data_IF_367516222595
#
_entry.id   IF_367516222595
#
_cell.length_a   1.000
_cell.length_b   1.000
_cell.length_c   1.000
_cell.angle_alpha   90.00
_cell.angle_beta   90.00
_cell.angle_gamma   90.00
#
_symmetry.space_group_name_H-M   'P 1'
#
loop_
_entity.id
_entity.type
_entity.pdbx_description
1 polymer ?
#
# COMPACT_ATOMS: atom_id res chain seq x y z
N UNK A 1 -15.05 -19.24 -13.94
CA UNK A 1 -13.46 -18.79 -14.04
C UNK A 1 -13.08 -19.08 -12.55
N UNK A 2 -12.02 -19.52 -12.00
CA UNK A 2 -11.53 -20.25 -11.10
C UNK A 2 -11.50 -18.90 -10.00
N UNK A 3 -11.69 -18.85 -8.99
CA UNK A 3 -11.76 -17.49 -7.79
C UNK A 3 -10.39 -17.14 -7.39
N UNK A 4 -9.43 -17.92 -7.91
CA UNK A 4 -8.08 -17.73 -7.24
C UNK A 4 -7.14 -16.91 -9.01
N UNK A 5 -7.69 -16.65 -9.68
CA UNK A 5 -7.80 -16.15 -11.37
C UNK A 5 -8.14 -14.74 -11.09
N UNK A 6 -10.02 -14.42 -10.09
CA UNK A 6 -9.75 -13.37 -10.40
C UNK A 6 -9.18 -12.27 -9.19
N UNK A 7 -8.89 -13.26 -8.10
CA UNK A 7 -7.79 -12.63 -6.58
C UNK A 7 -6.74 -12.05 -7.41
N UNK A 8 -5.82 -13.02 -8.12
CA UNK A 8 -4.25 -12.74 -8.54
C UNK A 8 -4.30 -11.79 -9.56
N UNK A 9 -5.71 -11.15 -10.68
CA UNK A 9 -5.79 -9.93 -11.20
C UNK A 9 -6.42 -8.77 -10.19
N UNK A 10 -7.03 -8.83 -8.85
CA UNK A 10 -6.99 -7.93 -8.03
C UNK A 10 -5.61 -7.54 -7.44
N UNK A 11 -5.08 -8.37 -7.19
CA UNK A 11 -3.38 -8.40 -6.65
C UNK A 11 -2.68 -7.30 -7.48
N UNK A 12 -3.09 -8.16 -8.63
CA UNK A 12 -1.93 -6.79 -9.95
C UNK A 12 -2.37 -5.69 -9.75
N UNK A 13 -3.81 -5.58 -9.85
CA UNK A 13 -4.48 -3.58 -9.84
C UNK A 13 -3.86 -3.31 -8.80
N UNK A 14 -3.83 -3.80 -7.49
CA UNK A 14 -3.48 -3.21 -6.16
C UNK A 14 -1.33 -3.10 -6.49
N UNK A 15 -1.29 -3.86 -7.21
CA UNK A 15 0.63 -3.81 -7.30
C UNK A 15 0.20 -2.17 -7.71
N UNK A 16 -0.31 -1.97 -8.69
CA UNK A 16 0.23 -0.42 -8.98
C UNK A 16 -0.04 0.56 -9.55
N UNK A 17 -0.76 0.65 -7.82
CA UNK A 17 -1.19 2.06 -7.07
C UNK A 17 0.35 1.83 -5.79
N UNK A 18 1.46 0.86 -5.86
CA UNK A 18 2.36 1.07 -5.29
C UNK A 18 3.18 2.24 -5.25
N UNK A 19 3.94 2.60 -4.48
CA UNK A 19 5.15 4.15 -4.41
C UNK A 19 6.32 3.35 -4.70
N UNK A 20 7.04 3.78 -5.31
CA UNK A 20 8.56 3.46 -5.50
C UNK A 20 9.23 2.41 -4.11
N UNK A 21 8.89 3.37 -2.45
CA UNK A 21 9.58 2.22 -1.33
C UNK A 21 8.65 1.59 -1.40
N UNK A 22 7.28 1.44 -1.91
CA UNK A 22 6.46 -0.15 -1.34
C UNK A 22 6.28 -1.15 -2.81
N UNK A 23 7.05 -0.69 -3.49
CA UNK A 23 7.66 -1.41 -4.87
C UNK A 23 9.15 -2.01 -4.51
N UNK A 24 10.05 -1.42 -3.54
CA UNK A 24 11.39 -2.19 -3.02
C UNK A 24 11.19 -3.12 -2.10
N UNK A 25 10.13 -2.69 -1.35
CA UNK A 25 9.91 -4.51 -0.37
C UNK A 25 9.31 -5.28 -1.25
N UNK A 26 7.85 -4.91 -2.31
CA UNK A 26 7.60 -6.36 -2.77
C UNK A 26 8.61 -6.73 -3.01
N UNK A 27 9.89 -6.21 -3.79
CA UNK A 27 10.82 -7.01 -4.47
C UNK A 27 11.97 -7.80 -3.47
N UNK A 28 11.74 -7.56 -2.33
CA UNK A 28 12.37 -7.88 -0.61
C UNK A 28 12.39 -9.49 -0.46
N UNK A 29 10.13 -8.75 -1.02
CA UNK A 29 9.47 -10.57 -0.79
C UNK A 29 9.76 -11.60 -1.82
N UNK A 30 9.95 -11.41 -2.99
CA UNK A 30 10.18 -11.94 -3.91
C UNK A 30 11.36 -12.35 -3.84
N UNK A 31 12.41 -12.15 -3.17
CA UNK A 31 13.76 -12.25 -2.84
C UNK A 31 13.52 -13.48 -1.74
N UNK A 32 12.99 -13.00 -1.02
CA UNK A 32 12.80 -13.79 0.22
C UNK A 32 11.86 -15.01 0.18
N UNK A 33 10.98 -15.12 -0.57
CA UNK A 33 10.35 -16.64 -0.66
C UNK A 33 10.88 -16.97 -2.02
N UNK A 34 11.94 -16.27 -2.65
CA UNK A 34 12.83 -17.09 -3.90
C UNK A 34 11.78 -17.50 -5.23
N UNK A 35 11.40 -16.50 -5.57
CA UNK A 35 10.11 -16.21 -6.79
C UNK A 35 11.09 -16.30 -7.55
N UNK A 36 10.56 -16.48 -8.90
CA UNK A 36 11.45 -16.59 -10.08
C UNK A 36 10.93 -14.92 -10.86
N UNK A 37 11.73 -14.07 -10.94
CA UNK A 37 11.89 -12.55 -11.51
C UNK A 37 13.59 -12.52 -12.37
N UNK A 38 13.04 -11.22 -13.65
CA UNK A 38 13.77 -11.10 -14.89
C UNK A 38 14.04 -9.03 -14.02
N UNK A 39 15.08 -9.02 -13.94
CA UNK A 39 15.86 -7.67 -13.35
C UNK A 39 16.60 -7.42 -15.02
N UNK A 40 16.43 -6.26 -15.05
CA UNK A 40 17.13 -5.16 -16.11
C UNK A 40 16.87 -4.17 -15.56
N UNK A 41 17.36 -3.02 -16.39
CA UNK A 41 18.09 -1.80 -16.40
C UNK A 41 16.71 -0.59 -16.09
N UNK A 42 15.64 -1.15 -16.54
CA UNK A 42 14.41 -0.75 -16.05
C UNK A 42 13.42 -1.20 -15.19
N UNK A 43 13.66 -2.32 -14.45
CA UNK A 43 13.36 -2.48 -13.54
C UNK A 43 13.11 -3.97 -13.35
N UNK A 44 12.47 -4.27 -12.41
CA UNK A 44 11.79 -6.18 -12.13
C UNK A 44 10.66 -6.46 -12.80
N UNK A 45 10.95 -7.52 -13.44
CA UNK A 45 9.31 -8.64 -14.07
C UNK A 45 9.24 -9.60 -13.21
N UNK A 46 8.17 -10.34 -13.10
CA UNK A 46 7.87 -11.44 -12.85
C UNK A 46 6.20 -11.85 -12.99
N UNK A 47 5.84 -13.12 -12.75
CA UNK A 47 4.73 -13.66 -13.44
C UNK A 47 4.07 -13.74 -12.35
N UNK A 48 2.49 -13.18 -11.90
CA UNK A 48 1.92 -13.30 -10.68
C UNK A 48 1.07 -15.15 -11.03
N UNK A 49 0.99 -15.50 -11.79
CA UNK A 49 0.31 -16.78 -12.44
C UNK A 49 1.53 -17.68 -11.48
N UNK A 50 3.00 -17.77 -11.78
CA UNK A 50 3.63 -18.92 -11.41
C UNK A 50 4.17 -18.67 -10.32
N UNK A 51 4.11 -17.58 -9.40
CA UNK A 51 4.27 -17.44 -8.06
C UNK A 51 3.79 -18.48 -6.79
N UNK A 52 4.65 -18.84 -6.21
CA UNK A 52 4.14 -20.05 -4.91
C UNK A 52 2.78 -19.26 -4.19
N UNK A 53 2.18 -20.31 -3.36
CA UNK A 53 0.97 -19.66 -3.15
C UNK A 53 1.72 -18.64 -1.52
N UNK A 54 2.92 -19.40 -0.97
CA UNK A 54 3.84 -18.53 0.25
C UNK A 54 4.24 -16.98 -0.33
N UNK A 55 4.65 -16.70 -1.73
CA UNK A 55 5.00 -16.09 -2.32
C UNK A 55 3.68 -14.23 -2.58
N UNK A 56 2.80 -15.31 -3.15
CA UNK A 56 1.85 -14.69 -2.84
C UNK A 56 1.10 -14.14 -2.10
N UNK A 57 0.49 -14.76 -1.17
CA UNK A 57 0.32 -14.55 0.17
C UNK A 57 0.78 -13.36 0.48
N UNK A 58 2.37 -13.71 0.43
CA UNK A 58 2.94 -11.93 1.32
C UNK A 58 2.81 -11.23 1.08
N UNK A 59 3.07 -11.33 -0.35
CA UNK A 59 2.23 -10.08 -1.35
C UNK A 59 1.41 -9.02 -1.00
N UNK A 60 0.35 -10.20 -0.64
CA UNK A 60 -1.08 -9.88 -0.30
C UNK A 60 -1.36 -9.35 0.95
N UNK A 61 0.17 -10.04 2.28
CA UNK A 61 -0.44 -9.26 2.89
C UNK A 61 0.22 -7.99 3.29
N UNK A 62 1.37 -7.79 2.55
CA UNK A 62 1.97 -6.18 2.54
C UNK A 62 1.40 -5.35 1.59
N UNK A 63 0.51 -5.67 0.20
CA UNK A 63 -0.54 -5.04 0.04
C UNK A 63 -1.78 -4.23 1.13
N UNK A 64 -2.14 -5.16 2.00
CA UNK A 64 -3.02 -4.85 3.00
C UNK A 64 -2.52 -4.09 4.19
N UNK A 65 -1.23 -4.05 4.10
CA UNK A 65 -0.50 -3.34 5.23
C UNK A 65 -0.33 -2.03 4.25
N UNK A 66 0.24 -1.64 3.53
CA UNK A 66 0.50 -1.16 2.44
C UNK A 66 -0.88 0.00 2.48
N UNK A 67 -2.33 0.16 2.32
CA UNK A 67 -3.07 0.66 1.99
C UNK A 67 -3.67 0.84 3.45
N UNK A 68 -3.92 -0.10 4.35
CA UNK A 68 -4.24 0.34 5.56
C UNK A 68 -3.10 1.55 6.23
N UNK A 69 -2.11 1.72 6.38
CA UNK A 69 -0.98 2.53 6.93
C UNK A 69 -1.48 3.83 5.84
N UNK A 70 -1.59 3.64 4.59
CA UNK A 70 -2.22 4.77 4.01
C UNK A 70 -3.60 5.29 4.53
N UNK A 71 -4.73 4.46 4.65
CA UNK A 71 -5.50 5.13 5.02
C UNK A 71 -5.42 6.37 6.24
N UNK A 72 -4.95 4.95 7.73
CA UNK A 72 -4.95 5.79 8.75
C UNK A 72 -3.66 7.03 8.68
N UNK A 73 -3.23 7.10 8.22
CA UNK A 73 -2.11 8.37 7.96
C UNK A 73 -2.93 9.42 7.22
N UNK A 74 -3.77 9.09 6.21
CA UNK A 74 -5.17 10.00 5.95
C UNK A 74 -6.30 10.15 6.94
N UNK A 75 -6.42 9.34 7.40
CA UNK A 75 -7.59 9.71 8.41
C UNK A 75 -6.91 10.44 10.02
N UNK A 76 -5.29 10.32 10.37
CA UNK A 76 -5.01 11.16 11.12
C UNK A 76 -4.41 12.46 10.86
N UNK A 77 -3.83 13.12 9.51
CA UNK A 77 -4.33 13.98 8.99
C UNK A 77 -5.93 15.27 9.17
N UNK A 78 -6.73 14.42 8.53
CA UNK A 78 -8.25 14.94 9.07
C UNK A 78 -7.79 15.14 10.24
N UNK A 79 -8.17 14.15 11.00
CA UNK A 79 -7.87 14.94 12.94
C UNK A 79 -7.28 16.02 13.37
N UNK A 80 -6.06 15.74 12.96
CA UNK A 80 -5.31 17.35 13.47
C UNK A 80 -5.84 18.45 12.47
N UNK A 81 -6.22 18.52 11.23
CA UNK A 81 -6.74 19.69 10.46
C UNK A 81 -8.12 20.28 11.51
N UNK A 82 -9.17 18.95 11.22
CA UNK A 82 -9.89 19.35 12.09
C UNK A 82 -9.76 20.04 13.78
N UNK A 83 -9.00 19.82 14.58
CA UNK A 83 -8.38 20.18 15.62
C UNK A 83 -7.91 21.64 15.32
N UNK A 84 -6.90 21.84 14.57
CA UNK A 84 -5.94 23.04 14.30
C UNK A 84 -7.47 24.14 13.61
N UNK A 85 -8.54 24.04 12.78
CA UNK A 85 -9.65 24.66 12.37
C UNK A 85 -10.68 25.20 13.87
N UNK A 86 -10.83 23.95 14.93
CA UNK A 86 -11.35 24.37 16.30
C UNK A 86 -10.79 25.29 16.85
N UNK A 87 -9.80 24.70 17.35
CA UNK A 87 -8.23 25.96 18.03
C UNK A 87 -8.40 26.94 17.60
N UNK A 88 -8.70 27.71 16.25
CA UNK A 88 -8.84 28.85 15.53
C UNK A 88 -9.79 29.83 15.71
N UNK A 89 -10.89 28.54 15.84
CA UNK A 89 -12.04 29.43 16.27
C UNK A 89 -12.41 30.11 17.72
N UNK A 90 -11.71 29.09 18.49
CA UNK A 90 -12.00 29.24 20.31
C UNK A 90 -10.57 30.57 20.31
N UNK A 91 -9.94 30.72 19.59
CA UNK A 91 -9.12 32.20 19.87
C UNK A 91 -9.61 33.33 19.20
N UNK A 92 -10.48 33.43 18.19
CA UNK A 92 -11.11 34.33 17.58
C UNK A 92 -12.57 34.70 18.76
N UNK A 93 -12.64 33.82 19.38
CA UNK A 93 -14.16 33.95 20.54
C UNK A 93 -13.52 34.45 21.66
N UNK A 94 -12.34 33.94 22.37
CA UNK A 94 -11.58 35.00 23.50
C UNK A 94 -10.99 36.41 23.02
N UNK A 95 -11.19 36.56 21.62
CA UNK A 95 -10.19 37.83 21.45
C UNK A 95 -11.76 38.92 21.23
N UNK A 96 -12.73 38.47 21.14
CA UNK A 96 -13.90 39.19 20.90
C UNK A 96 -15.08 39.54 22.12
N UNK A 97 -14.62 38.67 23.22
CA UNK A 97 -15.22 39.16 24.74
C UNK A 97 -14.24 40.35 25.64
#
# INVERSE_FOLDING_TARGET
MSATYEERKSVFEDIKLLQKPEQEELFRILRKTKETYFENSNGILFDLSTLSEDGFQNIKEYLRFCFKTRQEHEERLKELESIRIQNEKYVEKDSKN
#
